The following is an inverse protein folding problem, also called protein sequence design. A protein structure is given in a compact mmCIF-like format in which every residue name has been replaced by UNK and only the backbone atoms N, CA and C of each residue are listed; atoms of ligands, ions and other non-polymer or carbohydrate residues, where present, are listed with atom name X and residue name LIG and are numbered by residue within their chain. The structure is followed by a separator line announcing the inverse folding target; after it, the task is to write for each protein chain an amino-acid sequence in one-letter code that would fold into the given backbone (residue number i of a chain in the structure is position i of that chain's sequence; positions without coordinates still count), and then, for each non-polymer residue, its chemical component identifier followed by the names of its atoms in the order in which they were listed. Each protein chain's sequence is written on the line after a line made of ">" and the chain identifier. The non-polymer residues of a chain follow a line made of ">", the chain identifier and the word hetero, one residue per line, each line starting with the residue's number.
data_IF_575704282435
#
_entry.id   IF_575704282435
#
_cell.length_a   1.000
_cell.length_b   1.000
_cell.length_c   1.000
_cell.angle_alpha   90.00
_cell.angle_beta   90.00
_cell.angle_gamma   90.00
#
_symmetry.space_group_name_H-M   'P 1'
#
loop_
_entity.id
_entity.type
_entity.pdbx_description
1 polymer ?
#
# COMPACT_ATOMS: atom_id res chain seq x y z
N UNK A 1 3.47 8.02 -4.34
CA UNK A 1 1.61 8.50 -4.85
C UNK A 1 1.92 7.84 -6.29
N UNK A 2 2.24 8.34 -7.06
CA UNK A 2 2.23 8.52 -8.63
C UNK A 2 1.83 7.14 -9.26
N UNK A 3 2.45 5.93 -8.38
CA UNK A 3 2.30 4.76 -8.80
C UNK A 3 1.33 4.25 -8.47
N UNK A 4 0.72 4.25 -7.09
CA UNK A 4 -0.56 3.94 -6.64
C UNK A 4 -1.91 4.51 -7.73
N UNK A 5 -1.93 5.88 -8.07
CA UNK A 5 -2.57 6.15 -8.92
C UNK A 5 -2.64 5.87 -10.19
N UNK A 6 -1.20 5.55 -10.98
CA UNK A 6 -1.29 4.67 -12.22
C UNK A 6 -2.04 3.27 -12.26
N UNK A 7 -1.92 2.52 -10.94
CA UNK A 7 -2.51 1.07 -10.96
C UNK A 7 -4.53 1.60 -10.50
N UNK A 8 -4.93 2.75 -10.58
CA UNK A 8 -6.05 2.91 -10.55
C UNK A 8 -6.95 2.87 -9.23
N UNK A 9 -5.64 2.99 -8.36
CA UNK A 9 -6.67 3.20 -6.61
C UNK A 9 -6.11 4.70 -6.31
N UNK A 10 -7.21 5.02 -5.46
CA UNK A 10 -6.89 6.28 -4.39
C UNK A 10 -6.03 5.97 -3.02
N UNK A 11 -4.99 6.66 -3.05
CA UNK A 11 -4.13 7.04 -2.21
C UNK A 11 -5.22 7.73 -1.17
N UNK A 12 -4.99 7.60 0.19
CA UNK A 12 -5.20 8.18 1.30
C UNK A 12 -4.28 8.57 2.32
N UNK A 13 -3.86 10.03 2.13
CA UNK A 13 -2.36 10.49 2.72
C UNK A 13 -2.42 11.09 3.89
N UNK A 14 -1.92 10.77 5.12
CA UNK A 14 -1.87 11.56 6.36
C UNK A 14 -0.26 12.35 6.30
N UNK A 15 -0.04 13.69 6.73
CA UNK A 15 0.49 14.57 6.88
C UNK A 15 0.58 15.67 7.46
N UNK A 16 1.33 15.94 8.55
CA UNK A 16 0.97 17.44 9.65
C UNK A 16 2.23 18.45 8.67
N UNK A 17 3.02 18.05 8.25
CA UNK A 17 4.13 19.07 7.40
C UNK A 17 3.03 19.91 5.97
N UNK A 18 2.88 21.08 6.35
CA UNK A 18 2.31 21.65 5.31
C UNK A 18 3.18 21.25 3.51
N UNK A 19 4.01 21.12 3.65
CA UNK A 19 5.39 20.78 2.08
C UNK A 19 4.65 19.73 1.68
N UNK A 20 4.84 18.97 2.82
CA UNK A 20 4.33 17.42 2.11
C UNK A 20 3.24 17.40 1.49
N UNK A 21 2.49 17.87 2.53
CA UNK A 21 0.77 17.91 2.05
C UNK A 21 0.71 18.64 0.73
N UNK A 22 1.49 19.57 0.10
CA UNK A 22 1.66 20.35 -1.12
C UNK A 22 2.22 19.26 -2.47
N UNK A 23 3.33 18.55 -2.31
CA UNK A 23 3.99 17.92 -2.72
C UNK A 23 2.73 16.41 -3.29
N UNK A 24 2.37 15.86 -2.01
CA UNK A 24 1.63 15.00 -2.01
C UNK A 24 0.47 15.15 -3.34
N UNK A 25 -0.16 16.20 -3.39
CA UNK A 25 -0.91 16.94 -4.64
C UNK A 25 -0.68 16.90 -6.04
N UNK A 26 0.79 16.79 -5.97
CA UNK A 26 1.57 17.64 -7.26
C UNK A 26 2.05 16.34 -8.24
N UNK A 27 1.43 15.13 -8.19
CA UNK A 27 1.55 13.91 -8.63
C UNK A 27 0.48 13.76 -9.87
N UNK A 28 0.11 14.71 -10.75
CA UNK A 28 -0.71 14.72 -11.81
C UNK A 28 -0.10 14.94 -13.07
N UNK A 29 0.85 16.28 -13.02
CA UNK A 29 1.76 16.78 -13.86
C UNK A 29 2.64 16.05 -14.54
N UNK A 30 3.02 15.22 -14.00
CA UNK A 30 3.72 13.24 -14.57
C UNK A 30 3.42 12.45 -14.78
N UNK A 31 4.36 11.65 -15.20
CA UNK A 31 3.98 10.32 -15.25
C UNK A 31 5.57 9.75 -15.17
N UNK A 32 5.04 8.07 -14.25
CA UNK A 32 6.82 7.12 -13.84
C UNK A 32 6.98 7.08 -15.64
N UNK A 33 8.68 6.45 -15.68
CA UNK A 33 9.33 6.33 -16.99
C UNK A 33 8.58 4.54 -17.18
N UNK A 34 8.97 4.18 -18.12
CA UNK A 34 8.91 2.58 -18.37
C UNK A 34 9.98 1.66 -17.58
N UNK A 35 11.08 2.19 -17.40
CA UNK A 35 12.22 2.36 -16.61
C UNK A 35 12.07 2.13 -14.49
N UNK A 36 11.53 3.27 -13.81
CA UNK A 36 10.71 3.32 -13.00
C UNK A 36 9.05 1.83 -12.38
N UNK A 37 8.84 1.73 -13.71
CA UNK A 37 7.94 1.03 -13.67
C UNK A 37 8.43 -0.25 -13.34
N UNK A 38 9.57 -0.71 -14.30
CA UNK A 38 10.29 -2.27 -14.21
C UNK A 38 11.22 -1.74 -12.29
N UNK A 39 11.66 -1.30 -12.16
CA UNK A 39 12.19 -1.17 -11.03
C UNK A 39 10.89 -1.65 -9.66
N UNK A 40 10.13 -0.68 -9.75
CA UNK A 40 9.34 -0.46 -8.69
C UNK A 40 8.56 -2.13 -8.80
N UNK A 41 8.42 -2.66 -9.71
CA UNK A 41 7.50 -4.09 -10.16
C UNK A 41 8.81 -5.26 -9.41
N UNK A 42 10.05 -4.50 -9.14
CA UNK A 42 10.98 -5.54 -8.67
C UNK A 42 11.17 -5.58 -7.25
N UNK A 43 10.33 -4.65 -6.58
CA UNK A 43 10.35 -4.28 -5.15
C UNK A 43 9.61 -5.74 -4.24
N UNK A 44 10.40 -6.17 -3.72
CA UNK A 44 9.88 -7.76 -2.79
C UNK A 44 8.31 -6.64 -1.82
N UNK A 45 7.39 -7.76 -1.93
CA UNK A 45 6.06 -7.62 -0.99
C UNK A 45 5.91 -7.72 0.03
N UNK A 46 5.67 -7.03 0.84
CA UNK A 46 5.85 -7.42 2.51
C UNK A 46 4.83 -6.11 3.34
N UNK A 47 3.57 -7.13 3.45
CA UNK A 47 2.48 -6.94 4.51
C UNK A 47 3.25 -5.97 5.82
N UNK A 48 3.09 -4.57 5.73
CA UNK A 48 3.32 -3.69 7.18
C UNK A 48 2.12 -4.21 8.35
N UNK A 49 1.20 -3.79 7.82
CA UNK A 49 0.39 -4.14 8.99
C UNK A 49 -0.24 -5.39 8.96
N UNK A 50 0.21 -6.35 9.91
CA UNK A 50 0.34 -7.89 10.14
C UNK A 50 -1.21 -7.71 10.91
N UNK A 51 -2.67 -8.80 10.67
CA UNK A 51 -3.60 -8.87 10.73
C UNK A 51 -3.86 -8.88 12.83
N UNK A 52 -3.09 -9.36 13.35
CA UNK A 52 -2.63 -10.17 14.68
C UNK A 52 -3.31 -8.99 15.17
N UNK A 53 -2.95 -7.15 15.25
CA UNK A 53 -3.29 -6.05 15.95
C UNK A 53 -4.48 -5.60 15.81
N UNK A 54 -5.22 -6.21 14.39
CA UNK A 54 -6.07 -5.08 14.06
C UNK A 54 -7.62 -5.87 14.70
N UNK A 55 -7.86 -7.39 14.62
CA UNK A 55 -8.77 -8.41 15.22
C UNK A 55 -8.21 -9.04 16.72
N UNK A 56 -9.07 -8.62 17.32
CA UNK A 56 -9.41 -8.32 18.88
C UNK A 56 -9.40 -10.27 18.71
N UNK A 57 -8.79 -11.42 19.38
CA UNK A 57 -9.17 -12.75 19.16
C UNK A 57 -10.48 -13.18 19.87
N UNK A 58 -11.18 -12.48 20.56
CA UNK A 58 -12.89 -12.58 21.56
C UNK A 58 -13.62 -11.55 20.14
N UNK A 59 -14.79 -12.10 19.83
CA UNK A 59 -15.77 -12.01 18.85
C UNK A 59 -15.91 -13.14 17.34
N UNK A 60 -17.38 -12.96 16.81
CA UNK A 60 -18.12 -13.91 16.21
C UNK A 60 -17.67 -13.69 14.65
N UNK A 61 -16.47 -13.17 14.33
CA UNK A 61 -15.33 -13.05 13.12
C UNK A 61 -14.21 -13.23 13.31
N UNK A 62 -13.70 -14.76 13.86
CA UNK A 62 -12.16 -14.87 14.24
C UNK A 62 -11.26 -15.84 12.84
N UNK A 63 -12.51 -15.71 11.66
CA UNK A 63 -11.69 -16.85 10.83
C UNK A 63 -10.74 -15.54 9.63
N UNK A 64 -9.71 -14.66 9.99
CA UNK A 64 -9.38 -14.92 8.42
C UNK A 64 -8.75 -16.28 8.25
N UNK A 65 -8.46 -17.34 7.20
CA UNK A 65 -7.90 -18.29 7.33
C UNK A 65 -6.58 -18.07 7.35
N UNK A 66 -6.21 -19.04 8.01
CA UNK A 66 -4.34 -18.85 8.74
C UNK A 66 -3.65 -19.40 7.02
N UNK A 67 -4.08 -19.86 6.08
CA UNK A 67 -3.78 -19.64 4.97
C UNK A 67 -3.83 -18.33 4.30
N UNK A 68 -4.60 -17.63 3.82
CA UNK A 68 -4.74 -16.41 3.61
C UNK A 68 -3.33 -15.61 4.41
N UNK A 69 -3.35 -15.61 5.44
CA UNK A 69 -1.94 -15.08 5.99
C UNK A 69 -0.62 -15.45 5.64
N UNK A 70 -0.72 -16.63 5.49
CA UNK A 70 0.41 -17.50 4.80
C UNK A 70 0.91 -17.81 3.34
N UNK A 71 0.10 -17.55 2.90
CA UNK A 71 0.31 -17.03 0.72
C UNK A 71 1.18 -16.11 1.17
N UNK A 72 2.13 -16.22 1.11
CA UNK A 72 3.11 -15.73 0.15
C UNK A 72 3.40 -16.90 -0.38
N UNK A 73 3.28 -16.64 -1.65
CA UNK A 73 3.98 -17.23 -3.11
C UNK A 73 5.66 -17.54 -2.86
N UNK A 74 6.02 -18.36 -2.12
CA UNK A 74 7.25 -19.09 -3.13
C UNK A 74 7.39 -20.72 -3.02
#
# INVERSE_FOLDING_TARGET
>A
LRWIYEQGVTPIVKSHNKERLKQNLEIFDWELTTEDRLKISQIPQNKLMKDSTLFLQEGEFTSVDPADLDNVEE
#
